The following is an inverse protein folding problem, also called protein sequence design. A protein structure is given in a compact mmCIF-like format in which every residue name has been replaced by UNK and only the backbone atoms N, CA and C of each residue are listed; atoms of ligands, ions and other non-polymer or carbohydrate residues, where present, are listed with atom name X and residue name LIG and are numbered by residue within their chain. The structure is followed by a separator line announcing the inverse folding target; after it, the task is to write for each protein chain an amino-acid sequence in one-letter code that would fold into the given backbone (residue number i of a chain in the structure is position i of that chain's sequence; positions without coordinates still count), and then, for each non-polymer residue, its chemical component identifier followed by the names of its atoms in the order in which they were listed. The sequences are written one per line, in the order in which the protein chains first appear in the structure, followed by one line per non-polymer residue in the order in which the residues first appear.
data_IF_098891336615
#
_entry.id   IF_098891336615
#
_cell.length_a   1.000
_cell.length_b   1.000
_cell.length_c   1.000
_cell.angle_alpha   90.00
_cell.angle_beta   90.00
_cell.angle_gamma   90.00
#
_symmetry.space_group_name_H-M   'P 1'
#
loop_
_entity.id
_entity.type
_entity.pdbx_description
1 polymer ?
#
# COMPACT_ATOMS: atom_id res chain seq x y z
N UNK A 1 15.51 -19.20 17.76
CA UNK A 1 14.41 -18.39 17.22
C UNK A 1 13.66 -18.79 15.87
N UNK A 2 12.47 -18.81 15.55
CA UNK A 2 12.29 -19.15 14.00
C UNK A 2 12.33 -18.25 13.00
N UNK A 3 12.53 -16.69 13.75
CA UNK A 3 12.60 -15.43 12.76
C UNK A 3 12.97 -15.99 11.13
N UNK A 4 14.42 -16.55 11.68
CA UNK A 4 15.48 -16.22 10.17
C UNK A 4 14.57 -17.29 9.10
N UNK A 5 13.32 -17.90 9.45
CA UNK A 5 12.81 -18.62 8.73
C UNK A 5 11.40 -18.32 8.02
N UNK A 6 11.31 -16.89 8.52
CA UNK A 6 9.96 -16.37 7.76
C UNK A 6 10.44 -15.07 7.30
N UNK A 7 9.36 -14.17 6.41
CA UNK A 7 9.67 -12.84 6.09
C UNK A 7 9.12 -12.00 6.65
N UNK A 8 9.87 -11.08 7.03
CA UNK A 8 9.18 -10.13 7.53
C UNK A 8 8.27 -9.19 6.86
N UNK A 9 7.04 -8.79 7.69
CA UNK A 9 5.73 -8.19 6.63
C UNK A 9 6.14 -7.07 5.90
N UNK A 10 7.53 -6.43 5.91
CA UNK A 10 7.77 -5.57 5.30
C UNK A 10 8.14 -5.88 3.56
N UNK A 11 9.43 -7.01 4.08
CA UNK A 11 9.81 -7.74 2.79
C UNK A 11 8.38 -8.33 2.04
N UNK A 12 7.92 -9.10 2.92
CA UNK A 12 6.30 -9.67 1.62
C UNK A 12 5.94 -8.53 1.34
N UNK A 13 5.58 -7.19 1.77
CA UNK A 13 5.13 -5.99 1.42
C UNK A 13 5.56 -5.51 -0.35
N UNK A 14 6.95 -5.67 0.50
CA UNK A 14 7.85 -5.33 -0.65
C UNK A 14 8.12 -6.16 -2.17
N UNK A 15 8.01 -7.48 -1.76
CA UNK A 15 7.82 -8.19 -2.95
C UNK A 15 6.83 -8.05 -3.74
N UNK A 16 5.68 -8.13 -2.52
CA UNK A 16 4.13 -8.20 -3.65
C UNK A 16 4.14 -6.51 -4.48
N UNK A 17 4.43 -5.39 -3.88
CA UNK A 17 4.64 -4.46 -4.64
C UNK A 17 5.49 -5.06 -5.82
N UNK A 18 6.73 -5.49 -5.77
CA UNK A 18 7.17 -5.74 -7.07
C UNK A 18 6.32 -6.43 -8.18
N UNK A 19 5.67 -7.72 -7.79
CA UNK A 19 5.30 -8.24 -8.31
C UNK A 19 3.98 -7.88 -9.35
N UNK A 20 3.09 -7.14 -8.47
CA UNK A 20 2.17 -6.45 -8.98
C UNK A 20 2.08 -5.50 -10.05
N UNK A 21 3.44 -4.60 -9.30
CA UNK A 21 3.17 -3.59 -10.07
C UNK A 21 4.37 -3.38 -11.29
N UNK A 22 5.44 -4.19 -11.28
CA UNK A 22 7.10 -4.32 -11.39
C UNK A 22 7.82 -3.01 -10.82
N UNK A 23 7.54 -2.25 -9.61
CA UNK A 23 8.40 -1.50 -9.11
C UNK A 23 9.01 -1.84 -8.14
N UNK A 24 10.34 -1.47 -7.58
CA UNK A 24 10.81 -1.88 -6.35
C UNK A 24 11.01 -0.46 -5.63
N UNK A 25 10.12 -0.57 -4.33
CA UNK A 25 10.52 0.89 -3.39
C UNK A 25 12.51 0.65 -3.01
N UNK A 26 12.48 1.78 -3.25
CA UNK A 26 13.84 2.00 -2.42
C UNK A 26 13.68 2.34 -1.07
N UNK A 27 12.61 2.16 -0.05
CA UNK A 27 12.46 1.78 1.32
C UNK A 27 11.29 1.84 1.39
N UNK A 28 10.82 0.92 2.29
CA UNK A 28 9.63 0.31 2.74
C UNK A 28 9.26 0.75 4.41
N UNK A 29 7.94 1.61 4.51
CA UNK A 29 7.96 2.39 6.19
C UNK A 29 6.45 1.52 6.17
N UNK A 30 6.69 1.30 7.34
CA UNK A 30 5.80 1.16 7.95
C UNK A 30 4.85 1.91 8.43
N UNK A 31 3.26 2.14 7.76
CA UNK A 31 2.62 3.46 8.02
C UNK A 31 1.47 3.54 8.87
N UNK A 32 0.55 2.23 9.21
CA UNK A 32 -0.50 2.25 9.88
C UNK A 32 -0.50 0.56 10.19
N UNK A 33 -1.37 0.31 11.22
CA UNK A 33 -2.02 -1.21 11.65
C UNK A 33 -3.09 -0.58 12.46
N UNK A 34 -4.21 -1.64 11.52
CA UNK A 34 -5.44 -1.63 12.31
C UNK A 34 -6.48 -2.83 11.85
N UNK A 35 -7.71 -2.52 12.61
CA UNK A 35 -8.62 -4.10 12.17
C UNK A 35 -9.95 -3.10 11.32
N UNK A 36 -10.21 -3.54 10.35
CA UNK A 36 -11.16 -3.74 10.08
C UNK A 36 -12.74 -3.69 10.34
N UNK A 37 -12.64 -4.76 11.24
CA UNK A 37 -13.64 -5.28 11.36
C UNK A 37 -13.51 -5.94 13.01
N UNK A 38 -13.30 -4.91 13.87
CA UNK A 38 -13.60 -5.30 15.32
C UNK A 38 -14.52 -5.97 15.81
N UNK A 39 -14.14 -6.84 16.50
CA UNK A 39 -15.19 -7.91 17.24
C UNK A 39 -16.48 -8.57 16.04
N UNK A 40 -15.71 -8.64 14.95
CA UNK A 40 -16.34 -9.53 14.06
C UNK A 40 -15.03 -10.75 13.40
N UNK A 41 -13.79 -9.98 13.12
CA UNK A 41 -12.97 -10.82 12.52
C UNK A 41 -11.74 -10.54 12.96
N UNK A 42 -10.86 -11.00 13.63
CA UNK A 42 -9.55 -10.92 14.40
C UNK A 42 -8.51 -10.93 13.56
N UNK A 43 -8.33 -9.90 12.52
CA UNK A 43 -7.95 -9.85 11.13
C UNK A 43 -6.89 -8.38 11.47
N UNK A 44 -6.04 -8.20 11.50
CA UNK A 44 -4.98 -7.09 11.28
C UNK A 44 -4.08 -7.05 9.68
N UNK A 45 -4.68 -5.92 9.50
CA UNK A 45 -4.19 -5.28 8.58
C UNK A 45 -3.07 -4.32 9.12
N UNK A 46 -1.61 -5.08 7.98
CA UNK A 46 -0.40 -3.97 8.09
C UNK A 46 -0.16 -3.56 6.92
N UNK A 47 -0.41 -1.88 7.15
CA UNK A 47 -0.38 -1.38 5.84
C UNK A 47 1.24 -0.69 5.64
N UNK A 48 2.20 -0.62 4.64
CA UNK A 48 3.47 0.15 4.72
C UNK A 48 3.36 1.03 3.44
N UNK A 49 4.27 1.84 3.45
CA UNK A 49 4.46 2.84 2.05
C UNK A 49 6.00 2.53 1.81
N UNK A 50 5.28 2.24 0.33
CA UNK A 50 7.05 1.81 -0.67
C UNK A 50 7.36 3.55 -1.36
N UNK A 51 8.92 3.81 -0.92
CA UNK A 51 9.11 5.25 -1.18
C UNK A 51 10.07 5.34 -2.02
N UNK A 52 10.52 6.52 -3.05
CA UNK A 52 11.79 5.77 -4.28
C UNK A 52 11.13 4.77 -5.00
N UNK A 53 10.25 4.91 -5.39
CA UNK A 53 10.04 3.44 -6.44
C UNK A 53 10.40 3.60 -7.84
N UNK A 54 11.06 2.55 -8.34
CA UNK A 54 11.69 2.37 -9.73
C UNK A 54 11.34 1.76 -10.44
N UNK A 55 10.91 1.19 -11.43
CA UNK A 55 10.34 0.18 -12.55
C UNK A 55 11.67 -0.89 -12.68
N UNK A 56 11.32 -2.22 -12.17
CA UNK A 56 12.56 -2.86 -12.56
C UNK A 56 11.95 -4.23 -13.22
N UNK A 57 10.89 -4.38 -13.60
CA UNK A 57 10.27 -5.33 -14.20
C UNK A 57 8.84 -5.10 -14.63
N UNK A 58 8.03 -5.78 -15.63
CA UNK A 58 7.27 -6.18 -16.06
C UNK A 58 6.18 -6.72 -14.68
N UNK A 59 5.00 -6.47 -14.19
CA UNK A 59 4.22 -7.17 -13.19
C UNK A 59 4.20 -8.56 -13.75
N UNK A 60 4.28 -8.77 -12.64
CA UNK A 60 3.89 -10.54 -12.76
C UNK A 60 2.86 -11.00 -12.66
N UNK A 61 1.71 -10.34 -11.64
CA UNK A 61 0.60 -10.65 -11.67
C UNK A 61 -0.59 -9.72 -12.31
N UNK A 62 -0.27 -9.57 -13.67
CA UNK A 62 -0.96 -8.69 -14.66
C UNK A 62 -2.19 -9.33 -14.27
N UNK A 63 -2.85 -10.05 -14.04
CA UNK A 63 -4.05 -10.80 -14.29
C UNK A 63 -4.89 -10.58 -12.83
N UNK A 64 -4.10 -10.14 -12.08
CA UNK A 64 -4.66 -9.26 -10.66
C UNK A 64 -5.20 -8.17 -10.55
N UNK A 65 -4.29 -7.55 -11.93
CA UNK A 65 -4.28 -5.98 -11.62
C UNK A 65 -4.80 -5.37 -12.74
N UNK A 66 -6.29 -4.68 -12.57
CA UNK A 66 -6.64 -4.42 -14.15
C UNK A 66 -6.16 -3.41 -14.53
N UNK A 67 -5.85 -2.70 -13.52
CA UNK A 67 -5.50 -1.32 -14.22
C UNK A 67 -4.30 -0.61 -12.93
N UNK A 68 -3.39 0.33 -13.45
CA UNK A 68 -2.46 0.88 -12.62
C UNK A 68 -2.29 2.33 -13.50
N UNK A 69 -2.30 3.23 -12.51
CA UNK A 69 -1.97 4.51 -13.00
C UNK A 69 -1.38 4.92 -11.68
N UNK A 70 -0.66 6.37 -12.20
CA UNK A 70 -0.11 7.20 -10.85
C UNK A 70 -0.85 8.44 -11.18
N UNK A 71 -1.03 8.81 -9.57
CA UNK A 71 -1.93 9.65 -9.20
C UNK A 71 -1.51 10.71 -8.31
N UNK A 72 -1.09 12.09 -8.65
CA UNK A 72 -0.79 13.21 -8.04
C UNK A 72 -1.80 12.59 -6.15
N UNK A 73 -0.87 13.10 -5.06
CA UNK A 73 -1.23 13.02 -3.96
C UNK A 73 -2.26 13.58 -3.63
N UNK A 74 -2.03 15.19 -4.24
CA UNK A 74 -2.95 16.82 -4.49
C UNK A 74 -4.38 16.27 -5.10
N UNK A 75 -3.97 15.19 -5.52
CA UNK A 75 -5.74 14.81 -6.19
C UNK A 75 -6.85 13.52 -5.98
N UNK A 76 -6.02 12.52 -4.40
CA UNK A 76 -6.87 12.14 -3.66
C UNK A 76 -7.69 12.50 -3.10
N UNK A 77 -7.97 13.61 -1.99
CA UNK A 77 -9.21 14.19 -1.70
C UNK A 77 -10.41 14.13 -2.22
N UNK A 78 -10.36 14.77 -3.69
CA UNK A 78 -11.27 14.53 -4.82
C UNK A 78 -11.74 13.29 -4.98
N UNK A 79 -10.92 12.43 -5.47
CA UNK A 79 -11.13 11.05 -5.63
C UNK A 79 -12.05 10.22 -4.33
N UNK A 80 -11.35 10.68 -3.04
CA UNK A 80 -12.20 10.23 -2.20
C UNK A 80 -13.31 10.62 -1.67
N UNK A 81 -13.42 11.45 -2.82
CA UNK A 81 -15.00 12.76 -2.02
C UNK A 81 -15.91 12.08 -3.28
N UNK A 82 -15.50 11.96 -4.36
CA UNK A 82 -15.96 10.98 -5.70
C UNK A 82 -16.32 9.70 -5.40
N UNK A 83 -15.92 9.23 -4.14
CA UNK A 83 -16.26 7.60 -3.96
C UNK A 83 -15.37 6.81 -5.03
N UNK A 84 -14.62 7.34 -5.33
CA UNK A 84 -13.60 6.11 -6.08
C UNK A 84 -12.65 5.36 -5.25
N UNK A 85 -12.47 5.69 -4.24
CA UNK A 85 -11.76 4.76 -3.83
C UNK A 85 -12.59 3.64 -2.43
N UNK A 86 -12.72 2.16 -2.88
CA UNK A 86 -13.42 1.64 -2.11
C UNK A 86 -12.42 0.98 -1.20
N UNK A 87 -11.44 0.23 -1.31
CA UNK A 87 -10.78 -0.65 -0.71
C UNK A 87 -10.83 -0.01 0.94
N UNK A 88 -10.91 -0.26 2.09
CA UNK A 88 -10.49 0.24 2.72
C UNK A 88 -9.00 0.20 3.18
N UNK A 89 -8.29 -0.78 2.80
CA UNK A 89 -6.36 -0.04 3.37
C UNK A 89 -6.12 0.79 2.37
N UNK A 90 -6.85 0.77 1.24
CA UNK A 90 -5.79 1.87 0.15
C UNK A 90 -6.64 3.51 1.30
N UNK A 91 -8.12 3.57 1.50
CA UNK A 91 -8.47 4.48 2.02
C UNK A 91 -7.44 5.19 3.32
N UNK A 92 -7.57 4.08 4.27
CA UNK A 92 -7.01 4.24 5.39
C UNK A 92 -5.11 4.66 5.35
N UNK A 93 -4.57 3.98 4.31
CA UNK A 93 -3.42 4.55 3.99
C UNK A 93 -3.27 5.74 3.11
N UNK A 94 -4.27 6.02 2.14
CA UNK A 94 -4.25 7.54 1.33
C UNK A 94 -4.56 8.79 2.54
N UNK A 95 -5.70 8.59 3.70
CA UNK A 95 -6.01 9.39 4.21
C UNK A 95 -4.74 9.79 5.36
N UNK A 96 -3.98 8.70 5.43
CA UNK A 96 -2.75 9.15 6.63
C UNK A 96 -1.31 9.56 6.46
N UNK A 97 -1.48 9.61 4.76
CA UNK A 97 -0.64 10.00 3.71
C UNK A 97 -0.43 11.48 3.78
N UNK A 98 -2.16 12.30 3.21
CA UNK A 98 -2.32 13.53 3.18
C UNK A 98 -2.01 14.50 3.61
N UNK A 99 -2.10 14.29 4.79
CA UNK A 99 -1.42 15.36 5.41
C UNK A 99 -0.19 15.80 6.03
N UNK A 100 0.74 14.51 5.94
CA UNK A 100 2.11 14.48 5.73
C UNK A 100 2.33 15.12 4.30
N UNK A 101 1.27 15.19 3.59
CA UNK A 101 1.73 15.88 2.05
C UNK A 101 1.44 17.82 2.05
N UNK A 102 0.44 17.93 2.58
CA UNK A 102 -0.37 18.82 2.27
C UNK A 102 -0.79 20.02 3.48
N UNK A 103 0.23 19.71 4.68
CA UNK A 103 0.82 20.50 5.70
C UNK A 103 2.13 21.28 5.15
N UNK A 104 3.02 20.76 4.62
CA UNK A 104 4.01 21.32 3.78
C UNK A 104 3.87 22.57 3.38
#
# INVERSE_FOLDING_TARGET
MGAGSRLEPADTAARELEEETGYRAGRVEHLITFQPMVGMVDSEHIVFVGRDAERVAEATEANEVERMEWVPLAEVPALIEAGKIWNAGSLVALLRLIPDNLTD
#
